data_IF_940820464321
#
_entry.id   IF_940820464321
#
_cell.length_a   1.000
_cell.length_b   1.000
_cell.length_c   1.000
_cell.angle_alpha   90.00
_cell.angle_beta   90.00
_cell.angle_gamma   90.00
#
_symmetry.space_group_name_H-M   'P 1'
#
loop_
_entity.id
_entity.type
_entity.pdbx_description
1 polymer ?
#
# COMPACT_ATOMS: atom_id res chain seq x y z
N UNK A 1 -9.01 -4.20 19.90
CA UNK A 1 -8.56 -3.17 19.18
C UNK A 1 -8.72 -3.46 17.95
N UNK A 2 -9.42 -3.58 16.81
CA UNK A 2 -10.29 -4.19 15.66
C UNK A 2 -10.40 -3.28 14.68
N UNK A 3 -9.69 -2.26 14.07
CA UNK A 3 -10.10 -0.99 13.11
C UNK A 3 -9.07 -0.83 12.16
N UNK A 4 -7.93 -0.64 12.46
CA UNK A 4 -6.66 -0.56 10.79
C UNK A 4 -6.93 -1.60 9.97
N UNK A 5 -7.60 -2.80 9.64
CA UNK A 5 -7.13 -3.29 8.39
C UNK A 5 -8.34 -3.12 7.73
N UNK A 6 -9.91 -2.79 8.09
CA UNK A 6 -11.23 -2.38 7.83
C UNK A 6 -10.80 -0.98 7.08
N UNK A 7 -9.69 -0.49 7.53
CA UNK A 7 -9.88 1.12 7.24
C UNK A 7 -8.46 1.09 6.00
N UNK A 8 -7.86 0.78 5.95
CA UNK A 8 -6.72 0.17 5.31
C UNK A 8 -7.45 -0.13 3.57
N UNK A 9 -8.41 -1.44 4.13
CA UNK A 9 -9.24 -2.01 2.60
C UNK A 9 -10.02 -0.66 1.94
N UNK A 10 -10.74 0.10 2.83
CA UNK A 10 -11.49 1.38 2.69
C UNK A 10 -10.59 2.04 1.74
N UNK A 11 -9.41 3.02 2.25
CA UNK A 11 -8.68 3.54 1.73
C UNK A 11 -8.34 3.35 0.60
N UNK A 12 -7.76 2.23 0.18
CA UNK A 12 -6.98 2.00 -0.73
C UNK A 12 -8.06 1.57 -2.18
N UNK A 13 -9.13 1.12 -1.61
CA UNK A 13 -10.34 0.99 -2.80
C UNK A 13 -10.93 2.80 -3.44
N UNK A 14 -10.49 3.73 -2.43
CA UNK A 14 -10.43 5.25 -2.74
C UNK A 14 -9.13 5.67 -3.61
N UNK A 15 -8.10 5.48 -3.31
CA UNK A 15 -6.79 5.67 -3.15
C UNK A 15 -6.43 5.25 -5.11
N UNK A 16 -7.33 4.23 -5.83
CA UNK A 16 -7.14 3.96 -6.89
C UNK A 16 -7.00 4.83 -7.64
N UNK A 17 -6.13 5.09 -8.17
CA UNK A 17 -5.91 5.91 -9.47
C UNK A 17 -4.65 6.96 -9.38
N UNK A 18 -4.06 6.72 -7.87
CA UNK A 18 -3.20 7.82 -7.83
C UNK A 18 -1.87 6.91 -7.05
N UNK A 19 -0.88 6.64 -7.30
CA UNK A 19 -0.04 6.48 -6.52
C UNK A 19 0.95 6.70 -5.43
N UNK A 20 0.65 8.38 -5.22
CA UNK A 20 0.95 8.81 -3.94
C UNK A 20 -0.43 8.66 -2.83
N UNK A 21 -1.61 8.29 -3.41
CA UNK A 21 -2.28 8.23 -1.99
C UNK A 21 -2.10 6.92 -1.78
N UNK A 22 -2.38 5.76 -2.50
CA UNK A 22 -1.77 4.42 -2.20
C UNK A 22 -0.58 4.36 -1.45
N UNK A 23 0.36 5.11 -1.26
CA UNK A 23 1.22 4.96 -0.35
C UNK A 23 0.78 5.80 0.68
N UNK A 24 0.28 6.83 1.05
CA UNK A 24 -0.06 7.25 1.98
C UNK A 24 -1.13 6.15 2.94
N UNK A 25 -1.77 5.50 2.06
CA UNK A 25 -2.68 4.58 2.46
C UNK A 25 -2.32 3.23 2.96
N UNK A 26 -0.99 2.92 2.53
CA UNK A 26 0.06 2.24 3.24
C UNK A 26 0.98 2.26 4.73
N UNK A 27 0.92 3.61 4.50
CA UNK A 27 2.03 3.69 5.86
C UNK A 27 1.46 3.25 7.27
N UNK A 28 0.01 3.23 7.55
CA UNK A 28 -0.51 3.39 8.87
C UNK A 28 -0.30 1.72 9.10
N UNK A 29 -0.28 0.53 7.85
CA UNK A 29 -0.45 -0.77 8.08
C UNK A 29 0.55 -1.23 8.20
N UNK A 30 1.94 -0.71 7.95
CA UNK A 30 3.45 -1.37 7.45
C UNK A 30 4.36 -0.44 8.34
N UNK A 31 5.34 -1.44 8.85
CA UNK A 31 6.25 -0.96 9.39
C UNK A 31 7.02 0.10 8.83
N UNK A 32 8.27 1.25 9.53
CA UNK A 32 8.93 2.37 8.89
C UNK A 32 9.80 1.60 7.29
N UNK A 33 10.18 0.52 7.96
CA UNK A 33 11.32 -0.38 7.10
C UNK A 33 10.48 -0.99 6.29
N UNK A 34 9.45 -1.55 6.10
CA UNK A 34 8.55 -2.19 4.93
C UNK A 34 8.07 -1.22 4.28
N UNK A 35 7.77 0.05 5.26
CA UNK A 35 7.23 1.34 4.26
C UNK A 35 8.20 1.85 3.37
N UNK A 36 9.43 2.32 3.61
CA UNK A 36 10.91 2.23 2.85
C UNK A 36 11.38 1.67 1.81
N UNK A 37 11.08 0.29 2.26
CA UNK A 37 11.39 -0.76 1.11
C UNK A 37 10.18 -0.34 -0.16
N UNK A 38 8.93 -0.61 0.41
CA UNK A 38 7.97 -0.06 -0.93
C UNK A 38 7.48 0.68 -1.55
N UNK A 39 8.52 2.13 -0.88
CA UNK A 39 8.91 3.29 -1.59
C UNK A 39 10.11 3.20 -2.49
N UNK A 40 10.91 2.58 -2.25
CA UNK A 40 12.15 2.06 -3.30
C UNK A 40 11.59 1.15 -4.15
N UNK A 41 10.81 0.17 -4.46
CA UNK A 41 10.21 -0.75 -5.30
C UNK A 41 9.10 0.27 -5.96
N UNK A 42 8.69 0.95 -5.74
CA UNK A 42 7.42 1.58 -6.51
C UNK A 42 8.00 2.88 -7.31
N UNK A 43 9.21 3.49 -6.85
CA UNK A 43 10.01 4.27 -7.72
C UNK A 43 10.76 3.28 -8.68
N UNK A 44 11.48 2.34 -8.44
CA UNK A 44 11.77 1.91 -9.53
C UNK A 44 11.15 0.86 -10.63
N UNK A 45 9.86 0.65 -10.32
CA UNK A 45 8.65 -0.11 -11.50
C UNK A 45 8.34 0.83 -11.89
N UNK A 46 8.27 0.14 -13.42
CA UNK A 46 8.21 1.13 -14.68
C UNK A 46 6.57 1.31 -15.03
N UNK A 47 6.04 2.27 -14.73
CA UNK A 47 4.46 2.28 -14.53
C UNK A 47 3.37 2.24 -13.70
N UNK A 48 2.09 2.57 -14.16
CA UNK A 48 1.75 2.42 -12.93
C UNK A 48 0.87 0.93 -12.48
N UNK A 49 0.55 -0.02 -13.61
CA UNK A 49 0.43 -1.06 -13.11
C UNK A 49 1.15 -1.66 -12.77
N UNK A 50 2.75 -2.03 -12.62
CA UNK A 50 3.70 -2.09 -11.88
C UNK A 50 3.54 -1.60 -10.62
N UNK A 51 3.92 -0.41 -10.67
CA UNK A 51 3.70 0.28 -8.90
C UNK A 51 2.15 -0.08 -8.22
N UNK A 52 1.04 -0.22 -8.94
CA UNK A 52 0.20 -0.18 -8.12
C UNK A 52 0.37 -2.49 -7.70
N UNK A 53 0.50 -3.02 -8.16
CA UNK A 53 1.03 -4.29 -8.14
C UNK A 53 1.79 -4.67 -7.29
N UNK A 54 2.80 -3.57 -6.95
CA UNK A 54 3.81 -3.80 -6.03
C UNK A 54 3.77 -3.33 -4.95
N UNK A 55 2.39 -2.35 -4.73
CA UNK A 55 2.03 -1.71 -3.64
C UNK A 55 0.52 -3.12 -2.96
N UNK A 56 0.21 -3.60 -3.93
CA UNK A 56 -0.76 -4.79 -3.42
C UNK A 56 0.22 -5.42 -2.64
N UNK A 57 0.99 -6.02 -3.39
CA UNK A 57 1.61 -7.19 -2.50
C UNK A 57 2.40 -7.00 -1.20
N UNK A 58 2.35 -6.24 -0.78
CA UNK A 58 2.48 -5.52 0.81
C UNK A 58 1.71 -5.81 1.03
N UNK A 59 0.22 -5.08 0.92
CA UNK A 59 -0.78 -4.95 1.84
C UNK A 59 -1.57 -6.17 2.62
N UNK A 60 -1.49 -7.20 0.89
CA UNK A 60 -2.47 -8.35 0.59
C UNK A 60 -2.57 -9.09 1.45
N UNK A 61 -1.17 -9.28 2.14
CA UNK A 61 -0.89 -10.74 3.56
C UNK A 61 -1.35 -9.34 4.75
N UNK A 62 -1.44 -8.28 5.08
CA UNK A 62 -1.60 -7.56 6.30
C UNK A 62 -3.68 -7.46 6.19
N UNK A 63 -3.65 -7.31 5.50
CA UNK A 63 -5.76 -7.47 5.18
C UNK A 63 -6.63 -8.79 5.29
N UNK A 64 -5.41 -9.74 4.60
CA UNK A 64 -6.01 -11.32 4.62
C UNK A 64 -5.96 -11.92 6.00
N UNK A 65 -4.76 -11.41 6.28
CA UNK A 65 -4.54 -12.26 8.17
C UNK A 65 -5.51 -11.68 9.30
#
# INVERSE_FOLDING_TARGET
MHTNRIKAKVDFKFCLGSIPAMLRATKPVLSERQYKELCNEVNKANGYLDQKRIIFSYVDPIIKG
#
